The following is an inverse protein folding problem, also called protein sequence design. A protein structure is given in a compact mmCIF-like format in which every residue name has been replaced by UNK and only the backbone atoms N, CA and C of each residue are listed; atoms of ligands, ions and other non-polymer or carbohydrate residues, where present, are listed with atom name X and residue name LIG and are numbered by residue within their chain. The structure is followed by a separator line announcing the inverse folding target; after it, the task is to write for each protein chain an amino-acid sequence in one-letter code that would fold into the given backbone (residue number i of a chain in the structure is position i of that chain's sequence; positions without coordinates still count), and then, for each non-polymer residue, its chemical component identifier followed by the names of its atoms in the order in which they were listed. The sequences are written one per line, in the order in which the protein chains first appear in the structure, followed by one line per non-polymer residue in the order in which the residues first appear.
data_IF_925317595358
#
_entry.id   IF_925317595358
#
_cell.length_a   1.000
_cell.length_b   1.000
_cell.length_c   1.000
_cell.angle_alpha   90.00
_cell.angle_beta   90.00
_cell.angle_gamma   90.00
#
_symmetry.space_group_name_H-M   'P 1'
#
loop_
_entity.id
_entity.type
_entity.pdbx_description
1 polymer ?
#
# COMPACT_ATOMS: atom_id res chain seq x y z
N UNK A 1 4.97 -0.24 -13.34
CA UNK A 1 3.53 -0.71 -13.31
C UNK A 1 3.85 -2.51 -13.65
N UNK A 2 4.05 -3.45 -11.77
CA UNK A 2 4.32 -4.23 -12.23
C UNK A 2 3.02 -5.12 -12.44
N UNK A 3 3.05 -6.10 -12.81
CA UNK A 3 1.69 -7.19 -13.51
C UNK A 3 2.09 -8.33 -13.48
N UNK A 4 0.99 -8.88 -12.77
CA UNK A 4 0.80 -10.68 -12.09
C UNK A 4 -0.38 -11.04 -12.32
N UNK A 5 -0.41 -12.42 -12.30
CA UNK A 5 -1.42 -13.13 -11.87
C UNK A 5 -1.73 -13.40 -10.22
N UNK A 6 -2.64 -14.16 -9.85
CA UNK A 6 -2.80 -14.51 -8.72
C UNK A 6 -1.87 -14.95 -7.90
N UNK A 7 -0.82 -14.55 -7.81
CA UNK A 7 0.50 -15.19 -7.12
C UNK A 7 1.14 -14.15 -6.25
N UNK A 8 2.30 -14.72 -5.51
CA UNK A 8 2.81 -13.60 -4.90
C UNK A 8 4.07 -13.23 -5.75
N UNK A 9 4.33 -12.03 -5.64
CA UNK A 9 5.58 -11.85 -6.43
C UNK A 9 6.69 -10.91 -5.47
N UNK A 10 7.78 -11.06 -5.61
CA UNK A 10 8.64 -10.91 -5.19
C UNK A 10 9.70 -10.14 -6.08
N UNK A 11 10.49 -8.78 -5.21
CA UNK A 11 11.28 -8.02 -6.35
C UNK A 11 12.34 -8.44 -5.56
N UNK A 12 13.27 -8.96 -4.88
CA UNK A 12 14.52 -9.45 -4.51
C UNK A 12 15.57 -8.12 -4.02
N UNK A 13 15.49 -7.50 -4.99
CA UNK A 13 16.75 -6.26 -5.37
C UNK A 13 16.31 -5.23 -5.25
N UNK A 14 14.99 -4.83 -5.17
CA UNK A 14 14.75 -3.66 -5.37
C UNK A 14 14.26 -2.74 -4.00
N UNK A 15 15.39 -1.75 -4.48
CA UNK A 15 15.67 -0.85 -3.83
C UNK A 15 14.71 0.77 -3.15
N UNK A 16 14.72 1.20 -5.08
CA UNK A 16 14.03 2.62 -5.43
C UNK A 16 12.83 2.49 -5.84
N UNK A 17 11.98 3.15 -5.88
CA UNK A 17 10.88 3.35 -7.23
C UNK A 17 10.31 5.18 -7.13
N UNK A 18 10.99 5.47 -7.98
CA UNK A 18 10.85 6.28 -8.68
C UNK A 18 9.95 7.23 -9.32
N UNK A 19 9.71 8.65 -9.73
CA UNK A 19 8.51 8.69 -10.97
C UNK A 19 7.44 9.03 -9.72
N UNK A 20 6.40 8.52 -10.81
CA UNK A 20 4.49 8.85 -9.94
C UNK A 20 4.58 7.71 -9.09
N UNK A 21 5.21 7.16 -8.51
CA UNK A 21 5.05 5.72 -7.68
C UNK A 21 5.22 4.22 -8.42
N UNK A 22 4.01 3.47 -7.29
CA UNK A 22 4.19 2.25 -7.56
C UNK A 22 2.78 1.31 -7.75
N UNK A 23 2.87 0.77 -8.99
CA UNK A 23 1.19 0.40 -9.33
C UNK A 23 1.11 -1.19 -9.15
N UNK A 24 0.15 -1.95 -8.67
CA UNK A 24 -0.43 -3.29 -8.44
C UNK A 24 -1.25 -3.71 -8.96
N UNK A 25 -1.09 -4.91 -9.16
CA UNK A 25 -2.48 -5.63 -9.56
C UNK A 25 -2.41 -6.59 -9.97
N UNK A 26 -3.50 -7.54 -9.79
CA UNK A 26 -4.14 -9.20 -9.49
C UNK A 26 -2.96 -9.86 -8.93
N UNK A 27 -2.11 -9.08 -7.58
CA UNK A 27 -1.19 -10.24 -7.15
C UNK A 27 -2.09 -10.29 -5.35
N UNK A 28 -1.52 -11.62 -4.81
CA UNK A 28 -1.85 -11.66 -3.51
C UNK A 28 -1.21 -11.26 -2.53
N UNK A 29 0.27 -11.60 -2.99
CA UNK A 29 1.51 -10.40 -1.81
C UNK A 29 2.45 -9.83 -3.17
N UNK A 30 2.82 -8.84 -2.68
CA UNK A 30 3.80 -7.84 -2.83
C UNK A 30 4.96 -8.00 -2.21
N UNK A 31 6.06 -8.38 -2.08
CA UNK A 31 7.60 -8.78 -1.32
C UNK A 31 8.97 -7.82 -1.76
N UNK A 32 9.15 -6.56 -1.34
CA UNK A 32 10.48 -6.15 -1.29
C UNK A 32 10.98 -6.06 -0.66
N UNK A 33 11.89 -6.89 0.01
CA UNK A 33 12.65 -6.94 1.04
C UNK A 33 13.76 -5.63 1.13
N UNK A 34 13.79 -5.03 -0.05
CA UNK A 34 15.42 -4.08 0.43
C UNK A 34 14.59 -2.40 -0.16
N UNK A 35 13.31 -2.45 -0.58
CA UNK A 35 12.73 -1.69 -1.08
C UNK A 35 12.77 -0.58 0.10
N UNK A 36 13.13 0.89 -0.27
CA UNK A 36 13.86 1.62 1.08
C UNK A 36 12.55 2.92 0.79
N UNK A 37 12.86 3.60 -0.35
CA UNK A 37 12.08 4.77 -0.71
C UNK A 37 10.82 4.24 -2.67
N UNK A 38 9.60 4.75 -1.92
CA UNK A 38 8.58 5.15 -3.54
C UNK A 38 8.50 6.45 -3.45
N UNK A 39 8.96 7.54 -3.93
CA UNK A 39 9.10 8.70 -4.32
C UNK A 39 7.38 9.03 -4.74
N UNK A 40 6.60 8.43 -4.74
CA UNK A 40 4.93 8.71 -5.13
C UNK A 40 4.18 8.53 -4.22
N UNK A 41 3.10 7.87 -4.91
CA UNK A 41 2.00 6.92 -4.43
C UNK A 41 2.21 5.32 -5.03
N UNK A 42 1.61 4.70 -3.74
CA UNK A 42 1.25 3.44 -3.87
C UNK A 42 0.16 3.03 -4.07
N UNK A 43 -0.21 2.75 -5.60
CA UNK A 43 -1.32 2.36 -6.29
C UNK A 43 -1.64 1.15 -6.46
N UNK A 44 -2.93 0.57 -6.08
CA UNK A 44 -3.22 -0.63 -6.44
C UNK A 44 -5.05 -0.37 -6.59
N UNK A 45 -5.24 -1.16 -7.72
CA UNK A 45 -6.43 -1.43 -8.00
C UNK A 45 -7.33 -2.40 -8.87
N UNK A 46 -8.15 -2.97 -8.67
CA UNK A 46 -8.63 -4.33 -9.13
C UNK A 46 -8.14 -5.48 -8.59
N UNK A 47 -7.32 -5.48 -7.63
CA UNK A 47 -6.39 -6.36 -7.03
C UNK A 47 -7.63 -7.37 -6.37
N UNK A 48 -8.35 -8.20 -6.57
CA UNK A 48 -9.30 -8.98 -5.91
C UNK A 48 -8.30 -9.66 -4.45
N UNK A 49 -7.22 -10.11 -4.89
CA UNK A 49 -6.76 -11.25 -4.21
C UNK A 49 -5.93 -11.11 -2.95
N UNK A 50 -5.32 -9.21 -3.57
CA UNK A 50 -4.24 -8.76 -2.51
C UNK A 50 -4.40 -8.43 -0.90
N UNK A 51 -4.05 -9.06 -0.06
CA UNK A 51 -3.86 -9.34 1.03
C UNK A 51 -2.63 -8.52 1.94
N UNK A 52 -1.62 -8.47 1.14
CA UNK A 52 -0.38 -8.04 2.35
C UNK A 52 0.65 -7.44 1.46
N UNK A 53 1.32 -6.39 1.58
CA UNK A 53 2.62 -5.87 1.39
C UNK A 53 3.81 -6.54 2.09
N UNK A 54 4.61 -7.07 1.52
CA UNK A 54 6.14 -6.97 2.30
C UNK A 54 7.23 -6.60 2.01
N UNK A 55 7.10 -5.07 2.96
CA UNK A 55 8.52 -4.22 2.65
C UNK A 55 8.59 -3.94 3.80
N UNK A 56 9.33 -4.57 4.53
CA UNK A 56 9.93 -4.26 6.54
C UNK A 56 10.87 -3.38 5.94
N UNK A 57 12.16 -2.86 4.76
CA UNK A 57 12.26 -1.37 4.73
C UNK A 57 12.00 -0.08 4.35
N UNK A 58 10.68 -0.14 3.88
CA UNK A 58 10.56 1.05 3.01
C UNK A 58 9.78 2.11 4.18
N UNK A 59 10.67 3.08 4.30
CA UNK A 59 10.77 4.57 4.72
C UNK A 59 10.27 5.65 4.49
N UNK A 60 9.74 5.50 3.16
CA UNK A 60 9.45 6.90 2.69
C UNK A 60 8.17 6.02 1.84
N UNK A 61 7.05 7.09 1.74
CA UNK A 61 5.64 6.89 1.04
C UNK A 61 5.23 8.22 1.13
N UNK A 62 4.92 8.76 -0.26
CA UNK A 62 4.24 10.08 -0.20
C UNK A 62 2.37 9.66 0.00
N UNK A 63 1.66 8.57 -0.64
CA UNK A 63 0.69 8.55 -0.76
C UNK A 63 0.14 7.23 -1.06
N UNK A 64 -1.03 6.76 -0.85
CA UNK A 64 -1.82 5.84 -0.92
C UNK A 64 -3.15 5.78 -2.15
N UNK A 65 -3.42 4.63 -2.87
CA UNK A 65 -4.77 5.27 -4.11
C UNK A 65 -4.71 3.66 -3.94
N UNK A 66 -5.71 3.11 -3.18
CA UNK A 66 -6.25 1.56 -2.86
C UNK A 66 -8.15 1.62 -3.30
N UNK A 67 -8.01 0.97 -4.58
CA UNK A 67 -9.53 1.24 -5.19
C UNK A 67 -9.83 -0.52 -5.57
N UNK A 68 -10.61 -0.66 -4.96
CA UNK A 68 -11.50 -2.25 -5.01
C UNK A 68 -10.52 -3.62 -4.47
N UNK A 69 -9.48 -3.63 -3.55
CA UNK A 69 -8.88 -4.14 -3.23
C UNK A 69 -9.77 -5.06 -2.16
N UNK A 70 -10.94 -6.13 -2.46
CA UNK A 70 -11.61 -6.78 -1.21
C UNK A 70 -11.63 -7.21 -0.86
N UNK A 71 -10.23 -8.14 -0.12
CA UNK A 71 -9.58 -8.63 0.30
C UNK A 71 -8.72 -8.38 1.52
N UNK A 72 -8.41 -6.87 1.09
CA UNK A 72 -7.55 -5.76 1.65
C UNK A 72 -7.88 -5.16 3.15
N UNK A 73 -7.95 -5.84 4.64
CA UNK A 73 -8.20 -5.74 5.43
C UNK A 73 -7.64 -4.67 6.47
N UNK A 74 -6.05 -4.79 6.40
CA UNK A 74 -5.39 -4.54 7.65
C UNK A 74 -4.22 -3.80 7.15
N UNK A 75 -3.97 -2.24 7.20
CA UNK A 75 -3.92 -1.12 7.18
C UNK A 75 -2.35 -0.43 7.75
N UNK A 76 -1.77 -1.54 9.19
CA UNK A 76 -1.26 -1.49 9.64
C UNK A 76 0.54 -0.62 9.08
N UNK A 77 0.77 -1.32 8.36
CA UNK A 77 1.40 -1.20 7.51
C UNK A 77 1.91 0.20 7.43
N UNK A 78 0.97 1.05 7.31
CA UNK A 78 0.81 2.48 6.95
C UNK A 78 0.84 3.60 7.76
N UNK A 79 0.53 2.88 9.33
CA UNK A 79 0.80 3.21 10.14
C UNK A 79 1.94 4.75 10.55
N UNK A 80 3.21 4.20 10.24
CA UNK A 80 3.91 5.50 10.54
C UNK A 80 4.58 6.31 9.14
N UNK A 81 3.88 6.12 7.60
CA UNK A 81 3.68 6.93 7.17
C UNK A 81 2.53 8.53 7.72
N UNK A 82 1.67 7.79 8.60
CA UNK A 82 0.30 8.87 8.47
C UNK A 82 0.56 9.59 9.52
N UNK A 83 1.29 8.82 10.48
CA UNK A 83 1.98 9.29 12.04
C UNK A 83 3.06 10.57 12.28
N UNK A 84 3.81 10.58 10.72
CA UNK A 84 5.20 11.07 10.30
C UNK A 84 4.61 11.86 9.46
N UNK A 85 3.22 12.10 9.23
CA UNK A 85 2.39 13.05 8.26
C UNK A 85 3.19 12.90 6.90
N UNK A 86 4.04 12.02 6.60
CA UNK A 86 4.47 11.65 4.86
C UNK A 86 3.56 11.33 3.98
N UNK A 87 2.17 10.54 4.26
CA UNK A 87 1.42 10.59 3.56
C UNK A 87 0.11 11.61 4.04
N UNK A 88 -0.22 12.96 3.13
CA UNK A 88 -0.94 13.91 3.82
C UNK A 88 -2.40 13.06 3.59
N UNK A 89 -3.71 13.95 4.37
CA UNK A 89 -5.17 13.86 3.46
C UNK A 89 -5.71 13.75 2.57
N UNK A 90 -4.84 14.05 1.66
CA UNK A 90 -5.39 14.28 0.20
C UNK A 90 -5.08 13.80 -0.73
N UNK A 91 -3.51 12.99 0.05
CA UNK A 91 -2.91 11.94 -0.53
C UNK A 91 -3.44 10.15 -0.22
N UNK A 92 -4.61 10.37 0.52
CA UNK A 92 -4.92 9.32 0.81
C UNK A 92 -6.50 9.15 0.58
N UNK A 93 -6.23 7.77 -0.42
CA UNK A 93 -7.91 7.32 -0.79
C UNK A 93 -7.73 5.68 -1.31
N UNK A 94 -8.82 5.48 -0.09
CA UNK A 94 -8.88 3.91 -0.51
C UNK A 94 -10.40 3.87 -0.29
N UNK A 95 -10.80 3.14 -1.67
CA UNK A 95 -12.27 2.81 -1.62
C UNK A 95 -12.70 1.57 -2.25
N UNK A 96 -13.79 1.00 -2.29
CA UNK A 96 -14.22 -0.45 -2.57
C UNK A 96 -13.34 -1.64 -2.01
N UNK A 97 -12.62 -1.21 -1.00
CA UNK A 97 -11.55 -2.14 -0.48
C UNK A 97 -12.54 -2.85 0.85
N UNK A 98 -12.10 -4.27 1.21
CA UNK A 98 -12.19 -4.85 2.26
C UNK A 98 -12.28 -4.35 3.71
N UNK A 99 -11.35 -3.14 4.23
CA UNK A 99 -11.63 -2.38 4.88
C UNK A 99 -11.67 -1.07 4.28
N UNK A 100 -12.31 0.02 4.94
CA UNK A 100 -12.50 1.23 4.13
C UNK A 100 -11.61 2.53 5.17
N UNK A 101 -11.06 2.31 5.62
CA UNK A 101 -10.04 3.26 6.92
C UNK A 101 -10.11 4.98 6.10
N UNK A 102 -10.53 5.79 6.51
CA UNK A 102 -10.39 7.32 6.22
C UNK A 102 -9.17 8.05 6.73
N UNK A 103 -8.52 8.73 6.67
CA UNK A 103 -7.51 9.54 7.28
C UNK A 103 -7.25 9.89 8.67
N UNK A 104 -8.54 10.06 8.90
CA UNK A 104 -9.22 10.45 10.36
C UNK A 104 -8.85 9.38 10.81
N UNK A 105 -9.48 7.75 10.56
CA UNK A 105 -9.54 5.79 11.06
C UNK A 105 -7.87 5.95 11.40
N UNK A 106 -7.45 6.48 10.86
CA UNK A 106 -5.71 6.03 10.42
C UNK A 106 -5.00 6.50 11.58
N UNK A 107 -5.42 8.04 11.60
CA UNK A 107 -4.66 9.01 12.44
C UNK A 107 -5.37 8.84 13.97
N UNK A 108 -6.53 7.81 14.35
CA UNK A 108 -7.35 7.69 15.49
C UNK A 108 -6.39 5.81 15.86
N UNK A 109 -5.49 5.14 14.97
CA UNK A 109 -5.42 4.07 15.21
C UNK A 109 -6.47 3.22 15.05
N UNK A 110 -7.31 3.35 14.16
CA UNK A 110 -8.31 2.20 13.55
C UNK A 110 -7.87 1.45 12.26
N UNK A 111 -6.54 0.89 12.48
CA UNK A 111 -5.70 -0.04 10.98
C UNK A 111 -6.48 -0.71 10.51
N UNK A 112 -7.40 -2.10 11.44
CA UNK A 112 -7.90 -2.78 10.58
C UNK A 112 -9.51 -3.05 11.01
N UNK A 113 -10.58 -3.62 10.72
CA UNK A 113 -12.03 -3.27 10.20
C UNK A 113 -12.33 -4.11 11.94
N UNK A 114 -12.78 -3.24 12.71
CA UNK A 114 -13.36 -4.16 13.86
C UNK A 114 -14.87 -4.82 13.95
#
# INVERSE_FOLDING_TARGET
DFMASNKDFTFPSLEHVGGVGMTVRTVKTISCPKLQAIDGTLCAANAASLTTFNMPTLTKLSGVRFIRLTRFVDYTFFKSFVEEEQIKKEDWLVTNCGYNPTYEDMQAGRYTQQ
#
